data_IF_994282650227
#
_entry.id   IF_994282650227
#
_cell.length_a   1.000
_cell.length_b   1.000
_cell.length_c   1.000
_cell.angle_alpha   90.00
_cell.angle_beta   90.00
_cell.angle_gamma   90.00
#
_symmetry.space_group_name_H-M   'P 1'
#
loop_
_entity.id
_entity.type
_entity.pdbx_description
1 polymer ?
#
# COMPACT_ATOMS: atom_id res chain seq x y z
N UNK A 1 6.09 -11.69 -10.53
CA UNK A 1 5.10 -11.21 -9.59
C UNK A 1 5.52 -11.36 -8.48
N UNK A 2 6.04 -11.45 -7.74
CA UNK A 2 6.16 -11.29 -6.41
C UNK A 2 6.78 -9.86 -5.94
N UNK A 3 7.92 -9.13 -7.37
CA UNK A 3 7.77 -7.76 -7.10
C UNK A 3 6.75 -6.51 -7.32
N UNK A 4 6.08 -7.09 -8.30
CA UNK A 4 4.70 -6.31 -8.55
C UNK A 4 3.94 -6.31 -7.27
N UNK A 5 4.05 -7.52 -6.75
CA UNK A 5 2.75 -7.30 -5.51
C UNK A 5 3.69 -6.47 -4.11
N UNK A 6 4.67 -6.61 -3.74
CA UNK A 6 5.29 -5.88 -3.34
C UNK A 6 5.26 -4.75 -3.64
N UNK A 7 5.38 -4.14 -4.92
CA UNK A 7 5.66 -2.56 -5.17
C UNK A 7 4.38 -2.16 -5.12
N UNK A 8 3.07 -2.54 -5.66
CA UNK A 8 1.57 -1.89 -5.52
C UNK A 8 0.87 -2.53 -4.41
N UNK A 9 0.78 -3.00 -3.74
CA UNK A 9 0.75 -3.65 -2.82
C UNK A 9 0.76 -3.59 -1.64
N UNK A 10 1.99 -2.40 -1.25
CA UNK A 10 2.80 -2.34 -0.60
C UNK A 10 3.62 -1.05 -0.18
N UNK A 11 4.37 -0.72 -1.57
CA UNK A 11 5.32 0.33 -1.26
C UNK A 11 4.75 2.10 -2.48
N UNK A 12 3.71 1.59 -3.40
CA UNK A 12 3.11 2.58 -3.85
C UNK A 12 1.50 3.36 -3.11
N UNK A 13 0.71 2.19 -2.89
CA UNK A 13 -0.38 2.58 -1.96
C UNK A 13 -0.27 3.08 -0.76
N UNK A 14 0.77 2.29 0.24
CA UNK A 14 0.99 2.87 1.36
C UNK A 14 0.49 4.49 1.72
N UNK A 15 1.29 5.75 1.32
CA UNK A 15 1.56 6.88 1.72
C UNK A 15 0.37 7.58 1.14
N UNK A 16 -0.07 7.17 -0.11
CA UNK A 16 -1.68 8.07 -0.16
C UNK A 16 -3.08 7.43 1.20
N UNK A 17 -2.88 6.05 1.42
CA UNK A 17 -3.99 5.36 2.33
C UNK A 17 -3.39 5.84 3.56
N UNK A 18 -2.29 5.94 4.00
CA UNK A 18 -2.35 6.22 5.55
C UNK A 18 -2.52 7.87 5.56
N UNK A 19 -2.28 8.56 4.56
CA UNK A 19 -2.49 10.18 4.73
C UNK A 19 -3.60 10.59 4.98
N UNK A 20 -4.11 9.54 4.68
CA UNK A 20 -6.02 9.68 4.59
C UNK A 20 -6.49 9.13 5.80
N UNK A 21 -6.02 8.16 6.70
CA UNK A 21 -5.53 7.59 7.89
C UNK A 21 -5.48 9.08 9.05
N UNK A 22 -4.34 9.29 8.78
CA UNK A 22 -3.90 9.99 9.84
C UNK A 22 -4.75 11.78 9.94
N UNK A 23 -5.69 12.08 8.87
CA UNK A 23 -6.06 12.98 8.85
C UNK A 23 -7.65 12.17 10.04
N UNK A 24 -7.94 11.35 9.96
CA UNK A 24 -9.13 10.40 10.96
C UNK A 24 -8.70 10.68 12.46
N UNK A 25 -7.38 10.12 12.61
CA UNK A 25 -6.87 9.82 13.42
C UNK A 25 -6.78 11.36 14.40
N UNK A 26 -6.29 12.56 13.88
CA UNK A 26 -6.14 13.78 14.45
C UNK A 26 -7.26 14.15 14.95
N UNK A 27 -8.68 13.71 14.25
CA UNK A 27 -9.97 14.44 14.83
C UNK A 27 -10.82 13.62 16.35
N UNK A 28 -9.73 12.24 16.38
CA UNK A 28 -10.64 11.98 17.51
C UNK A 28 -10.15 12.09 18.68
N UNK A 29 -9.29 12.81 19.35
CA UNK A 29 -9.27 13.06 20.89
C UNK A 29 -8.38 12.17 21.08
N UNK A 30 -7.92 11.15 21.00
CA UNK A 30 -7.46 10.04 21.41
C UNK A 30 -5.87 10.13 21.86
N UNK A 31 -5.25 9.97 22.64
CA UNK A 31 -3.60 10.21 22.51
C UNK A 31 -3.10 8.89 21.38
N UNK A 32 -2.80 9.18 20.58
CA UNK A 32 -1.94 7.90 19.89
C UNK A 32 -1.08 8.14 18.81
N UNK A 33 -0.06 8.77 19.56
CA UNK A 33 1.23 9.22 19.13
C UNK A 33 1.92 8.06 18.40
N UNK A 34 1.74 6.97 19.42
CA UNK A 34 3.10 5.56 18.62
C UNK A 34 2.57 5.42 17.02
N UNK A 35 0.99 5.37 16.98
CA UNK A 35 0.59 5.23 16.11
C UNK A 35 0.56 6.38 14.78
N UNK A 36 0.60 7.59 15.25
CA UNK A 36 1.05 8.72 14.58
C UNK A 36 2.37 8.42 13.50
N UNK A 37 3.38 8.09 14.87
CA UNK A 37 4.70 7.65 14.50
C UNK A 37 5.03 6.65 13.38
N UNK A 38 4.41 5.71 13.36
CA UNK A 38 4.24 4.77 12.45
C UNK A 38 3.57 4.99 11.10
N UNK A 39 2.66 5.72 10.79
CA UNK A 39 1.82 5.70 10.28
C UNK A 39 3.01 7.36 9.26
N UNK A 40 3.28 8.26 9.85
CA UNK A 40 3.89 9.51 9.44
C UNK A 40 5.56 8.39 8.71
N UNK A 41 6.15 7.26 9.21
CA UNK A 41 6.94 7.06 9.08
C UNK A 41 6.99 6.29 7.56
N UNK A 42 6.13 5.57 7.41
CA UNK A 42 5.91 4.91 5.80
C UNK A 42 5.48 5.73 5.19
N UNK A 43 4.69 6.67 5.16
CA UNK A 43 4.31 7.91 4.67
C UNK A 43 5.26 8.58 3.72
N UNK A 44 6.20 9.34 4.83
CA UNK A 44 7.86 9.81 4.51
C UNK A 44 8.79 8.56 3.01
N UNK A 45 9.21 7.24 3.83
CA UNK A 45 9.92 6.42 3.69
C UNK A 45 9.57 6.01 2.27
N UNK A 46 8.59 5.50 2.33
CA UNK A 46 7.74 4.87 1.16
C UNK A 46 7.12 6.15 -0.33
N UNK A 47 6.90 7.22 0.22
CA UNK A 47 6.52 8.16 -0.92
C UNK A 47 7.73 8.59 -1.09
N UNK A 48 9.01 9.15 -0.53
CA UNK A 48 10.27 9.77 -1.15
C UNK A 48 11.36 8.49 -1.56
N UNK A 49 11.58 7.19 -0.96
CA UNK A 49 12.43 6.27 -1.32
C UNK A 49 12.11 5.15 -1.63
N UNK A 50 11.17 4.31 -0.68
CA UNK A 50 11.06 2.78 -1.23
C UNK A 50 10.21 2.84 -2.25
N UNK A 51 9.26 3.55 -2.42
CA UNK A 51 8.21 3.39 -3.48
C UNK A 51 9.27 3.96 -5.38
N UNK A 52 9.99 4.80 -5.22
CA UNK A 52 11.13 4.94 -6.34
C UNK A 52 12.03 4.19 -6.74
N UNK A 53 12.41 3.10 -5.56
CA UNK A 53 13.45 2.43 -5.79
C UNK A 53 12.37 0.99 -6.43
N UNK A 54 11.38 0.67 -5.47
CA UNK A 54 10.60 -0.69 -5.75
C UNK A 54 10.17 -0.84 -7.14
N UNK A 55 9.58 0.88 -7.74
CA UNK A 55 9.25 1.16 -9.08
C UNK A 55 10.39 0.81 -9.97
N UNK A 56 11.61 1.12 -9.75
CA UNK A 56 12.80 0.73 -10.69
C UNK A 56 13.08 -0.75 -10.33
N UNK A 57 13.39 -1.40 -9.57
CA UNK A 57 13.64 -2.90 -8.84
C UNK A 57 12.60 -3.58 -9.69
N UNK A 58 11.31 -3.02 -9.75
CA UNK A 58 9.96 -3.62 -11.08
C UNK A 58 10.15 -3.69 -12.20
N UNK A 59 10.47 -2.29 -13.06
CA UNK A 59 11.03 -2.00 -14.30
C UNK A 59 12.40 -2.61 -14.71
N UNK A 60 13.37 -2.98 -13.73
CA UNK A 60 14.49 -3.43 -14.10
C UNK A 60 13.81 -5.30 -14.49
N UNK A 61 13.16 -5.54 -13.57
CA UNK A 61 12.85 -7.18 -13.59
C UNK A 61 12.05 -7.51 -14.53
N UNK A 62 11.07 -6.91 -14.85
CA UNK A 62 10.38 -6.71 -15.95
C UNK A 62 11.05 -6.59 -17.57
N UNK A 63 11.94 -5.46 -17.28
CA UNK A 63 13.12 -5.25 -18.92
C UNK A 63 12.48 -5.18 -19.86
N UNK A 64 11.01 -4.34 -20.00
CA UNK A 64 10.31 -4.69 -21.27
C UNK A 64 9.68 -5.60 -21.61
N UNK A 65 9.57 -6.96 -21.52
CA UNK A 65 9.23 -7.94 -21.57
C UNK A 65 7.35 -7.92 -21.51
N UNK A 66 6.79 -8.60 -22.69
CA UNK A 66 5.65 -8.35 -22.67
C UNK A 66 4.94 -9.41 -21.60
N UNK A 67 5.43 -10.27 -21.37
CA UNK A 67 4.93 -11.34 -20.85
C UNK A 67 5.20 -11.38 -19.47
N UNK A 68 6.23 -10.77 -18.83
CA UNK A 68 6.83 -10.62 -17.84
C UNK A 68 5.50 -9.26 -16.99
N UNK A 69 5.44 -7.73 -17.75
CA UNK A 69 4.72 -6.91 -18.06
C UNK A 69 3.29 -7.37 -17.64
N UNK A 70 2.71 -8.23 -18.26
CA UNK A 70 1.51 -8.82 -17.95
C UNK A 70 1.58 -9.52 -17.05
N UNK A 71 2.09 -10.61 -16.53
CA UNK A 71 2.24 -11.32 -15.50
C UNK A 71 2.57 -10.49 -13.88
N UNK A 72 3.16 -9.07 -14.34
CA UNK A 72 3.53 -8.13 -13.24
C UNK A 72 2.01 -7.17 -12.92
N UNK A 73 1.47 -7.20 -14.00
CA UNK A 73 -0.23 -6.40 -13.73
C UNK A 73 -1.23 -7.35 -13.37
N UNK A 74 -1.10 -8.38 -13.54
CA UNK A 74 -2.13 -9.31 -13.29
C UNK A 74 -2.11 -9.65 -11.52
N UNK A 75 -0.41 -9.85 -11.17
CA UNK A 75 -0.20 -9.98 -9.92
C UNK A 75 -0.58 -8.35 -8.88
N UNK A 76 -0.66 -7.14 -9.82
CA UNK A 76 -0.72 -6.16 -8.78
C UNK A 76 -2.28 -6.01 -8.63
N UNK A 77 -2.78 -6.29 -9.93
CA UNK A 77 -4.54 -6.56 -9.66
C UNK A 77 -4.60 -7.16 -8.58
N UNK A 78 -4.52 -8.52 -8.36
CA UNK A 78 -4.99 -9.78 -7.38
C UNK A 78 -4.36 -8.95 -6.51
N UNK A 79 -3.59 -7.88 -5.72
CA UNK A 79 -2.88 -7.51 -4.72
C UNK A 79 -3.57 -6.90 -4.07
N UNK A 80 -4.18 -5.64 -4.79
CA UNK A 80 -5.40 -4.53 -5.11
C UNK A 80 -6.23 -4.87 -4.40
N UNK A 81 -6.97 -6.28 -4.81
CA UNK A 81 -8.42 -7.20 -5.21
C UNK A 81 -8.43 -7.49 -3.38
N UNK A 82 -7.25 -8.44 -3.12
CA UNK A 82 -6.98 -8.86 -2.36
C UNK A 82 -6.94 -7.91 -0.83
N UNK A 83 -6.43 -6.57 -0.64
CA UNK A 83 -6.30 -5.88 -0.26
C UNK A 83 -7.92 -4.80 0.17
N UNK A 84 -8.45 -5.05 -0.64
CA UNK A 84 -9.73 -4.14 -1.17
C UNK A 84 -10.76 -4.99 0.19
N UNK A 85 -10.71 -6.58 -0.28
CA UNK A 85 -11.64 -7.48 0.20
C UNK A 85 -11.35 -7.50 1.65
N UNK A 86 -10.12 -7.35 2.30
CA UNK A 86 -9.58 -7.28 4.02
C UNK A 86 -10.30 -6.01 4.47
N UNK A 87 -10.30 -4.99 3.45
CA UNK A 87 -10.24 -3.63 4.32
C UNK A 87 -11.77 -3.90 4.50
N UNK A 88 -12.90 -4.25 3.11
CA UNK A 88 -14.03 -4.53 3.47
C UNK A 88 -14.26 -5.26 4.86
N UNK A 89 -14.05 -6.56 4.40
CA UNK A 89 -14.48 -7.78 5.59
C UNK A 89 -13.93 -6.94 7.20
N UNK A 90 -13.09 -6.35 7.20
CA UNK A 90 -13.11 -5.23 8.55
C UNK A 90 -13.80 -4.22 9.03
N UNK A 91 -14.44 -3.77 7.93
CA UNK A 91 -15.51 -2.72 7.64
C UNK A 91 -16.92 -3.37 8.40
N UNK A 92 -17.33 -4.48 7.00
CA UNK A 92 -18.25 -5.33 7.49
C UNK A 92 -18.14 -5.92 9.09
N UNK A 93 -17.23 -6.51 9.57
CA UNK A 93 -17.68 -6.73 10.72
C UNK A 93 -17.43 -5.67 11.82
N UNK A 94 -16.88 -4.81 12.16
CA UNK A 94 -17.12 -3.40 12.87
C UNK A 94 -18.53 -3.05 12.53
N UNK A 95 -19.42 -3.06 11.88
CA UNK A 95 -21.03 -1.96 11.80
C UNK A 95 -21.65 -3.61 12.49
N UNK A 96 -21.36 -4.66 12.54
CA UNK A 96 -21.90 -5.82 12.99
C UNK A 96 -21.61 -5.85 14.57
N UNK A 97 -21.19 -4.59 14.89
CA UNK A 97 -21.13 -4.73 16.59
C UNK A 97 -21.62 -3.37 17.16
#
# INVERSE_FOLDING_TARGET
>A
VVAAVFFYGREDIIPAMFSGLTEVIRGGGKNLTALHGYLKRHIDLDGDSHGPLAAAMLDHLCAGEPTRLAAANTAAVAALESRYALWSGIRTAIAAI
#
